data_IF_189854805498
#
_entry.id   IF_189854805498
#
_cell.length_a   1.000
_cell.length_b   1.000
_cell.length_c   1.000
_cell.angle_alpha   90.00
_cell.angle_beta   90.00
_cell.angle_gamma   90.00
#
_symmetry.space_group_name_H-M   'P 1'
#
loop_
_entity.id
_entity.type
_entity.pdbx_description
1 polymer ?
#
# COMPACT_ATOMS: atom_id res chain seq x y z
N UNK A 1 14.50 -5.02 -6.22
CA UNK A 1 15.17 -6.06 -6.71
C UNK A 1 14.88 -6.12 -8.57
N UNK A 2 13.83 -5.93 -8.85
CA UNK A 2 14.18 -6.11 -10.22
C UNK A 2 14.96 -4.94 -11.21
N UNK A 3 15.52 -4.11 -10.95
CA UNK A 3 16.04 -2.79 -11.47
C UNK A 3 17.46 -3.48 -11.16
N UNK A 4 18.11 -4.11 -9.72
CA UNK A 4 19.31 -5.40 -9.80
C UNK A 4 19.39 -5.99 -10.71
N UNK A 5 18.82 -6.76 -10.73
CA UNK A 5 18.42 -8.17 -12.01
C UNK A 5 18.30 -7.64 -13.74
N UNK A 6 18.07 -6.54 -13.59
CA UNK A 6 18.03 -5.91 -15.20
C UNK A 6 19.72 -5.60 -15.41
N UNK A 7 20.55 -5.38 -14.29
CA UNK A 7 21.95 -4.96 -14.72
C UNK A 7 23.06 -5.66 -13.99
N UNK A 8 22.49 -6.86 -13.65
CA UNK A 8 23.36 -7.88 -13.07
C UNK A 8 23.07 -9.40 -13.14
N UNK A 9 23.46 -10.32 -13.26
CA UNK A 9 23.08 -11.93 -13.51
C UNK A 9 23.66 -12.62 -11.94
N UNK A 10 22.60 -12.93 -11.38
CA UNK A 10 23.50 -13.71 -10.37
C UNK A 10 23.79 -15.21 -10.75
N UNK A 11 24.44 -15.94 -9.83
CA UNK A 11 24.26 -16.95 -10.06
C UNK A 11 23.46 -18.02 -9.66
N UNK A 12 23.16 -19.25 -10.54
CA UNK A 12 22.08 -20.15 -10.35
C UNK A 12 22.07 -21.23 -9.77
N UNK A 13 23.01 -21.35 -9.12
CA UNK A 13 23.56 -22.34 -7.96
C UNK A 13 22.82 -22.27 -6.83
N UNK A 14 22.27 -22.86 -6.25
CA UNK A 14 21.15 -23.82 -5.60
C UNK A 14 20.43 -22.41 -4.41
N UNK A 15 19.75 -21.51 -5.04
CA UNK A 15 19.18 -20.54 -5.09
C UNK A 15 19.45 -19.10 -3.77
N UNK A 16 20.81 -19.77 -3.53
CA UNK A 16 21.07 -18.86 -2.39
C UNK A 16 21.22 -17.37 -2.75
N UNK A 17 21.90 -17.09 -4.04
CA UNK A 17 22.13 -15.75 -4.41
C UNK A 17 20.87 -14.94 -4.77
N UNK A 18 20.04 -15.76 -5.15
CA UNK A 18 18.37 -14.82 -5.09
C UNK A 18 18.20 -14.64 -4.09
N UNK A 19 17.95 -15.26 -2.85
CA UNK A 19 17.53 -15.24 -1.35
C UNK A 19 18.23 -14.20 -0.80
N UNK A 20 19.84 -14.05 -0.92
CA UNK A 20 20.40 -13.27 -0.24
C UNK A 20 20.25 -11.72 -0.83
N UNK A 21 19.92 -11.84 -2.44
CA UNK A 21 19.19 -10.59 -2.75
C UNK A 21 18.01 -10.04 -2.46
N UNK A 22 17.00 -10.73 -2.15
CA UNK A 22 15.65 -10.15 -1.45
C UNK A 22 15.56 -10.09 -0.38
N UNK A 23 16.58 -10.89 0.60
CA UNK A 23 17.12 -10.18 2.07
C UNK A 23 17.39 -9.09 1.98
N UNK A 24 18.53 -8.73 1.30
CA UNK A 24 19.22 -7.26 0.80
C UNK A 24 18.68 -6.77 0.80
N UNK A 25 17.30 -6.50 -0.54
CA UNK A 25 16.27 -5.54 -0.91
C UNK A 25 15.26 -5.34 0.50
N UNK A 26 14.89 -6.16 0.98
CA UNK A 26 13.86 -5.79 1.84
C UNK A 26 14.19 -5.00 3.32
N UNK A 27 15.94 -5.69 3.47
CA UNK A 27 16.71 -4.40 4.12
C UNK A 27 16.70 -3.17 3.99
N UNK A 28 17.32 -3.07 2.88
CA UNK A 28 17.35 -1.39 2.65
C UNK A 28 15.85 -0.71 2.31
N UNK A 29 14.69 -1.57 1.92
CA UNK A 29 13.24 -1.17 2.23
C UNK A 29 12.95 -0.64 3.38
N UNK A 30 13.10 -1.40 4.32
CA UNK A 30 13.31 -1.03 5.61
C UNK A 30 13.80 -0.27 6.19
N UNK A 31 14.83 0.29 5.88
CA UNK A 31 15.84 1.28 6.01
C UNK A 31 15.38 2.36 5.60
N UNK A 32 14.97 2.45 4.81
CA UNK A 32 14.56 3.44 3.82
C UNK A 32 13.09 3.92 4.31
N UNK A 33 12.10 3.24 4.21
CA UNK A 33 10.52 3.49 4.70
C UNK A 33 10.02 3.50 6.25
N UNK A 34 10.79 2.56 7.12
CA UNK A 34 10.07 2.28 8.58
C UNK A 34 11.19 3.13 9.33
N UNK A 35 10.36 4.09 10.02
CA UNK A 35 11.05 4.16 11.70
C UNK A 35 11.78 3.68 12.35
N UNK A 36 11.39 2.10 12.73
CA UNK A 36 12.13 1.24 13.40
C UNK A 36 12.39 0.15 12.78
N UNK A 37 13.60 -0.02 12.37
CA UNK A 37 14.38 -0.92 11.23
C UNK A 37 14.06 -2.06 12.08
N UNK A 38 13.68 -2.95 11.64
CA UNK A 38 14.05 -4.22 11.68
C UNK A 38 14.97 -5.19 11.85
N UNK A 39 15.66 -6.24 13.07
CA UNK A 39 16.58 -7.06 13.21
C UNK A 39 16.98 -7.20 11.34
N UNK A 40 18.36 -7.69 11.33
CA UNK A 40 18.72 -8.83 9.91
C UNK A 40 18.19 -9.86 10.33
N UNK A 41 18.17 -10.72 11.04
CA UNK A 41 17.75 -11.78 11.81
C UNK A 41 16.40 -11.82 11.49
N UNK A 42 15.28 -10.67 12.11
CA UNK A 42 13.61 -10.62 11.57
C UNK A 42 13.06 -10.70 11.11
N UNK A 43 14.37 -10.17 9.60
CA UNK A 43 13.88 -9.94 8.16
C UNK A 43 14.09 -11.77 7.40
N UNK A 44 14.90 -12.31 7.92
CA UNK A 44 15.45 -13.61 7.43
C UNK A 44 14.37 -14.77 7.98
N UNK A 45 13.00 -14.65 7.70
CA UNK A 45 12.07 -15.50 7.90
C UNK A 45 11.89 -16.98 8.38
N UNK A 46 12.08 -17.56 9.41
CA UNK A 46 12.23 -18.73 9.19
C UNK A 46 10.91 -19.84 8.79
N UNK A 47 11.17 -20.48 8.19
CA UNK A 47 10.81 -21.75 7.44
C UNK A 47 10.36 -20.95 6.03
N UNK A 48 10.76 -20.04 5.40
CA UNK A 48 10.63 -19.54 3.96
C UNK A 48 11.96 -19.38 3.56
N UNK A 49 12.94 -19.07 4.29
CA UNK A 49 14.56 -18.58 4.04
C UNK A 49 15.35 -20.73 4.03
N UNK A 50 15.70 -20.81 3.13
CA UNK A 50 16.75 -22.26 3.05
C UNK A 50 18.02 -21.59 3.89
N UNK A 51 18.52 -20.51 3.18
CA UNK A 51 19.51 -19.82 3.78
C UNK A 51 19.50 -18.57 4.98
N UNK A 52 20.35 -18.92 6.27
CA UNK A 52 20.81 -17.87 6.61
C UNK A 52 22.45 -17.18 6.61
N UNK A 53 21.99 -15.68 6.69
CA UNK A 53 23.07 -15.29 6.20
C UNK A 53 23.63 -14.51 7.40
N UNK A 54 24.97 -14.45 7.61
CA UNK A 54 25.48 -13.22 8.49
C UNK A 54 25.30 -11.97 7.80
N UNK A 55 25.38 -11.29 9.22
CA UNK A 55 25.06 -9.67 8.88
C UNK A 55 25.89 -8.86 8.10
N UNK A 56 27.44 -9.33 8.13
CA UNK A 56 28.33 -8.98 6.92
C UNK A 56 28.51 -9.35 5.57
N UNK A 57 27.78 -10.43 5.63
CA UNK A 57 27.60 -11.23 3.97
C UNK A 57 26.21 -10.30 3.78
N UNK A 58 25.07 -9.86 4.44
CA UNK A 58 24.17 -8.80 3.84
C UNK A 58 24.73 -7.76 3.15
N UNK A 59 25.03 -7.19 4.54
CA UNK A 59 26.05 -5.92 4.31
C UNK A 59 26.55 -5.20 3.07
N UNK A 60 28.06 -6.31 3.04
CA UNK A 60 28.49 -6.97 1.59
C UNK A 60 27.69 -6.04 0.09
N UNK A 61 26.57 -7.18 0.22
CA UNK A 61 25.42 -7.50 -0.69
C UNK A 61 24.58 -5.76 -0.77
N UNK A 62 24.53 -5.35 0.10
CA UNK A 62 23.28 -4.17 0.40
C UNK A 62 24.55 -3.19 -0.45
N UNK A 63 25.80 -2.62 0.02
CA UNK A 63 26.71 -2.12 -0.88
C UNK A 63 26.41 -2.40 -2.21
N UNK A 64 26.76 -3.53 -2.86
CA UNK A 64 26.29 -3.82 -3.96
C UNK A 64 25.38 -3.38 -4.73
N UNK A 65 23.92 -3.40 -4.12
CA UNK A 65 22.44 -3.08 -4.56
C UNK A 65 22.78 -1.62 -4.67
N UNK A 66 23.39 -1.09 -3.50
CA UNK A 66 23.26 0.66 -3.46
C UNK A 66 24.30 1.14 -4.75
N UNK A 67 25.21 0.80 -5.15
CA UNK A 67 26.10 1.18 -5.78
C UNK A 67 25.72 1.26 -6.99
N UNK A 68 25.06 -0.63 -7.75
CA UNK A 68 24.59 -0.65 -8.88
C UNK A 68 23.36 0.42 -9.39
N UNK A 69 22.73 0.62 -8.11
CA UNK A 69 20.87 1.47 -8.44
C UNK A 69 21.98 2.77 -8.37
N UNK A 70 23.26 3.42 -8.62
CA UNK A 70 23.52 4.32 -8.38
C UNK A 70 23.09 5.17 -7.03
N UNK A 71 22.61 4.52 -5.78
CA UNK A 71 21.68 5.43 -4.84
C UNK A 71 20.55 5.37 -4.66
N UNK A 72 20.24 5.71 -6.17
CA UNK A 72 18.88 5.86 -6.05
C UNK A 72 17.97 4.92 -5.67
N UNK A 73 17.10 4.63 -4.26
CA UNK A 73 16.28 3.38 -3.66
C UNK A 73 15.50 3.83 -3.89
N UNK A 74 15.19 5.81 -3.74
CA UNK A 74 13.98 5.86 -3.75
C UNK A 74 13.10 5.65 -5.15
N UNK A 75 12.15 4.75 -5.01
CA UNK A 75 11.86 4.64 -6.83
C UNK A 75 10.05 5.34 -6.47
N UNK A 76 9.79 5.23 -7.19
CA UNK A 76 8.03 5.59 -7.72
C UNK A 76 7.02 4.19 -7.58
N UNK A 77 6.38 4.27 -6.57
CA UNK A 77 5.94 3.13 -6.60
C UNK A 77 4.16 3.53 -6.89
N UNK A 78 3.49 2.44 -7.57
CA UNK A 78 1.66 3.05 -7.50
C UNK A 78 1.02 3.71 -5.81
N UNK A 79 1.37 2.72 -5.39
CA UNK A 79 1.05 3.70 -4.00
C UNK A 79 1.38 4.72 -3.55
N UNK A 80 1.73 5.67 -4.34
CA UNK A 80 2.52 7.05 -4.38
C UNK A 80 1.96 8.03 -5.13
N UNK A 81 0.73 7.11 -5.78
CA UNK A 81 -0.41 8.12 -6.50
C UNK A 81 -1.95 7.52 -6.04
N UNK A 82 -2.48 6.70 -5.24
CA UNK A 82 -3.28 6.00 -4.94
C UNK A 82 -4.36 6.82 -4.19
N UNK A 83 -3.93 7.81 -3.24
CA UNK A 83 -4.91 8.77 -2.63
C UNK A 83 -5.45 10.09 -3.32
N UNK A 84 -4.35 10.30 -4.89
CA UNK A 84 -4.75 11.28 -6.04
C UNK A 84 -5.67 10.90 -6.45
N UNK A 85 -5.39 9.74 -6.94
CA UNK A 85 -6.73 9.41 -7.79
C UNK A 85 -7.95 8.48 -7.31
N UNK A 86 -7.58 7.87 -5.83
CA UNK A 86 -8.87 7.78 -4.76
C UNK A 86 -9.89 9.30 -4.60
N UNK A 87 -9.45 10.23 -4.77
CA UNK A 87 -9.43 11.40 -4.39
C UNK A 87 -10.46 11.79 -6.07
N UNK A 88 -9.96 11.69 -7.29
CA UNK A 88 -10.89 11.75 -8.60
C UNK A 88 -12.15 11.00 -8.65
N UNK A 89 -12.12 9.83 -8.14
CA UNK A 89 -13.17 9.41 -8.09
C UNK A 89 -14.28 8.95 -6.88
N UNK A 90 -13.91 9.63 -5.91
CA UNK A 90 -14.59 10.05 -4.71
C UNK A 90 -14.15 11.44 -3.99
N UNK A 91 -14.72 12.33 -5.11
CA UNK A 91 -14.57 13.93 -4.39
C UNK A 91 -14.60 14.40 -2.64
N UNK A 92 -15.63 13.43 -2.86
CA UNK A 92 -16.63 13.64 -1.48
C UNK A 92 -16.04 13.29 -0.40
N UNK A 93 -14.97 11.91 -0.48
CA UNK A 93 -14.19 11.68 0.65
C UNK A 93 -14.77 10.44 1.43
N UNK A 94 -15.96 10.00 0.81
CA UNK A 94 -16.82 9.15 1.79
C UNK A 94 -16.39 7.65 1.81
N UNK A 95 -15.67 7.57 0.84
CA UNK A 95 -15.29 5.94 0.37
C UNK A 95 -13.57 5.98 0.04
N UNK A 96 -13.10 6.80 0.18
CA UNK A 96 -12.00 7.03 -0.05
C UNK A 96 -10.62 6.13 0.62
N UNK A 97 -11.31 6.10 1.75
CA UNK A 97 -10.36 5.15 2.54
C UNK A 97 -10.67 3.47 2.24
N UNK A 98 -11.56 3.15 1.67
CA UNK A 98 -12.26 1.88 1.33
C UNK A 98 -11.55 1.27 0.01
N UNK A 99 -11.68 2.67 -0.71
CA UNK A 99 -10.57 2.53 -2.49
C UNK A 99 -9.25 2.63 -2.06
N UNK A 100 -8.77 3.41 -1.18
CA UNK A 100 -7.26 2.77 -0.83
C UNK A 100 -7.05 1.77 -0.16
N UNK A 101 -7.68 1.20 -0.13
CA UNK A 101 -7.52 -0.03 1.15
C UNK A 101 -7.56 -1.58 0.09
N UNK A 102 -8.84 -1.37 -1.35
CA UNK A 102 -8.69 -2.14 -1.67
C UNK A 102 -8.10 -2.26 -3.17
N UNK A 103 -7.46 -0.54 -3.62
CA UNK A 103 -6.82 -0.79 -4.27
C UNK A 103 -5.35 -1.12 -4.30
N UNK A 104 -4.75 -0.98 -2.94
CA UNK A 104 -3.72 -1.63 -1.92
C UNK A 104 -3.45 -3.17 -2.75
N UNK A 105 -4.62 -4.03 -2.12
CA UNK A 105 -4.38 -4.78 -2.27
C UNK A 105 -4.27 -5.14 -3.76
N UNK A 106 -5.22 -5.07 -4.47
CA UNK A 106 -5.36 -5.12 -6.30
C UNK A 106 -3.28 -4.74 -6.67
N UNK A 107 -2.88 -4.00 -5.86
CA UNK A 107 -1.13 -3.69 -6.32
C UNK A 107 -0.30 -4.64 -5.64
N UNK A 108 -0.50 -4.95 -4.25
CA UNK A 108 0.22 -6.31 -3.83
C UNK A 108 -0.06 -7.47 -4.61
N UNK A 109 -1.01 -7.83 -5.29
CA UNK A 109 -1.68 -8.95 -6.34
C UNK A 109 -0.41 -8.95 -7.31
N UNK A 110 -0.97 -7.47 -8.16
CA UNK A 110 -0.13 -7.22 -9.22
C UNK A 110 1.42 -7.77 -8.98
N UNK A 111 2.04 -7.30 -8.22
CA UNK A 111 3.37 -6.92 -7.87
C UNK A 111 4.14 -8.26 -8.12
N UNK A 112 3.31 -9.33 -7.81
CA UNK A 112 4.03 -10.97 -7.78
C UNK A 112 3.90 -11.41 -9.10
N UNK A 113 3.11 -10.79 -9.76
CA UNK A 113 2.71 -10.75 -11.67
C UNK A 113 4.12 -10.07 -12.86
N UNK A 114 4.76 -10.90 -13.35
CA UNK A 114 6.03 -10.47 -14.38
C UNK A 114 5.52 -9.80 -15.22
N UNK A 115 4.04 -9.51 -15.88
CA UNK A 115 3.76 -8.81 -16.42
C UNK A 115 3.49 -7.43 -15.96
N UNK A 116 3.65 -6.90 -15.03
CA UNK A 116 3.29 -5.60 -14.29
C UNK A 116 4.48 -5.03 -14.28
N UNK A 117 5.42 -5.41 -14.71
CA UNK A 117 6.87 -4.95 -14.81
C UNK A 117 7.32 -3.74 -16.20
N UNK A 118 6.74 -3.77 -16.45
CA UNK A 118 6.64 -2.90 -18.34
C UNK A 118 5.37 -1.93 -18.08
N UNK A 119 4.74 -1.84 -17.17
CA UNK A 119 3.87 -0.90 -16.45
C UNK A 119 4.22 -0.10 -15.84
N UNK A 120 3.92 1.73 -15.78
CA UNK A 120 4.20 2.87 -15.29
C UNK A 120 3.90 2.67 -14.19
N UNK A 121 3.92 3.29 -12.48
CA UNK A 121 3.06 2.77 -11.49
C UNK A 121 2.06 3.75 -11.37
N UNK A 122 1.66 5.22 -12.07
CA UNK A 122 0.69 5.57 -12.48
C UNK A 122 -0.29 5.13 -13.68
N UNK A 123 -0.39 4.76 -14.10
CA UNK A 123 -1.04 3.59 -14.76
C UNK A 123 -1.56 2.39 -13.84
N UNK A 124 -0.65 1.72 -13.55
CA UNK A 124 -1.20 1.25 -12.34
C UNK A 124 -2.27 1.36 -11.09
N UNK A 125 -1.68 2.09 -10.55
CA UNK A 125 -2.54 3.07 -9.96
C UNK A 125 -4.13 3.45 -9.97
N UNK A 126 -3.91 4.04 -11.22
CA UNK A 126 -5.46 4.35 -11.82
C UNK A 126 -5.96 3.27 -11.30
N UNK A 127 -5.46 1.97 -12.62
CA UNK A 127 -6.01 0.77 -13.09
C UNK A 127 -6.66 0.69 -11.61
N UNK A 128 -5.36 0.09 -10.39
CA UNK A 128 -6.57 -0.54 -9.09
C UNK A 128 -7.50 0.08 -8.32
N UNK A 129 -7.24 1.38 -8.71
CA UNK A 129 -8.55 2.60 -8.13
C UNK A 129 -10.13 2.17 -8.99
N UNK A 130 -9.68 1.96 -10.11
CA UNK A 130 -10.95 1.53 -11.00
C UNK A 130 -11.25 -0.02 -10.66
N UNK A 131 -10.65 -0.47 -10.32
CA UNK A 131 -11.18 -1.83 -10.10
C UNK A 131 -11.56 -1.85 -8.97
N UNK A 132 -11.17 -1.10 -7.69
CA UNK A 132 -12.12 -0.72 -6.56
C UNK A 132 -12.73 0.00 -6.52
N UNK A 133 -13.26 0.74 -7.81
CA UNK A 133 -14.81 1.14 -7.56
C UNK A 133 -15.34 0.63 -7.98
N UNK A 134 -15.29 -0.90 -9.32
CA UNK A 134 -16.55 -2.10 -9.73
C UNK A 134 -16.55 -3.02 -8.17
N UNK A 135 -16.40 -2.64 -7.48
CA UNK A 135 -17.28 -3.71 -6.10
C UNK A 135 -17.75 -2.80 -5.00
N UNK A 136 -17.79 -1.41 -5.05
CA UNK A 136 -18.17 -0.90 -4.40
C UNK A 136 -19.66 -0.11 -4.88
N UNK A 137 -20.89 -0.84 -4.45
CA UNK A 137 -21.99 -0.04 -5.25
C UNK A 137 -22.71 0.74 -5.14
N UNK A 138 -22.12 1.82 -4.20
CA UNK A 138 -22.92 3.41 -3.92
C UNK A 138 -21.80 3.66 -5.41
N UNK A 139 -21.08 3.35 -5.67
CA UNK A 139 -19.82 4.48 -6.77
C UNK A 139 -20.48 4.26 -8.26
N UNK A 140 -20.66 5.26 -9.11
CA UNK A 140 -20.64 5.23 -10.77
C UNK A 140 -18.89 4.14 -10.74
N UNK A 141 -19.52 3.63 -11.73
CA UNK A 141 -18.32 2.15 -12.77
C UNK A 141 -17.43 3.90 -13.14
N UNK A 142 -16.19 3.67 -12.87
CA UNK A 142 -15.49 5.01 -14.22
C UNK A 142 -14.97 4.01 -15.03
N UNK A 143 -14.97 4.72 -16.29
CA UNK A 143 -14.40 3.76 -17.52
C UNK A 143 -12.79 4.20 -17.25
N UNK A 144 -12.23 3.37 -17.82
CA UNK A 144 -10.61 3.34 -17.99
C UNK A 144 -10.39 4.91 -18.99
N UNK A 145 -11.06 4.41 -19.67
CA UNK A 145 -10.66 6.36 -20.81
C UNK A 145 -11.10 7.37 -20.22
N UNK A 146 -11.82 7.41 -19.28
CA UNK A 146 -12.11 8.46 -18.25
C UNK A 146 -10.91 8.78 -17.41
N UNK A 147 -10.20 8.57 -16.69
CA UNK A 147 -9.18 8.14 -16.17
C UNK A 147 -7.87 8.97 -16.45
N UNK A 148 -7.28 8.73 -18.23
CA UNK A 148 -6.41 9.61 -18.97
C UNK A 148 -6.54 11.13 -18.48
N UNK A 149 -7.59 11.77 -18.03
CA UNK A 149 -8.08 13.03 -18.06
C UNK A 149 -7.12 13.15 -16.44
N UNK A 150 -6.97 12.01 -15.61
CA UNK A 150 -6.48 12.39 -14.17
C UNK A 150 -5.33 13.44 -14.22
N UNK A 151 -4.83 12.85 -14.51
CA UNK A 151 -2.90 13.74 -14.43
C UNK A 151 -2.47 13.06 -16.35
N UNK A 152 -1.25 14.44 -16.42
CA UNK A 152 -0.21 14.64 -17.19
C UNK A 152 0.05 13.39 -17.72
N UNK A 153 0.55 12.42 -18.37
CA UNK A 153 1.51 11.54 -18.86
C UNK A 153 0.29 10.15 -18.50
N UNK A 154 -0.49 9.98 -18.55
CA UNK A 154 -1.75 8.67 -18.32
C UNK A 154 -1.56 8.56 -19.72
N UNK A 155 -1.58 7.10 -20.15
CA UNK A 155 -2.42 6.15 -21.63
C UNK A 155 -3.19 5.68 -21.46
N UNK A 156 -4.29 6.17 -22.32
CA UNK A 156 -5.24 5.06 -22.20
C UNK A 156 -4.85 3.62 -22.20
N UNK A 157 -4.23 3.28 -23.12
CA UNK A 157 -3.99 2.08 -23.42
C UNK A 157 -3.15 1.12 -22.61
N UNK A 158 -2.46 2.19 -21.81
CA UNK A 158 -1.29 1.94 -20.57
C UNK A 158 -2.49 1.36 -19.40
N UNK A 159 -3.60 2.35 -18.81
CA UNK A 159 -4.48 1.94 -17.80
C UNK A 159 -5.35 1.18 -18.13
N UNK A 160 -5.84 0.83 -19.52
CA UNK A 160 -6.72 -0.16 -19.79
C UNK A 160 -6.06 -1.55 -20.04
N UNK A 161 -4.87 -1.94 -20.43
CA UNK A 161 -4.00 -3.12 -20.08
C UNK A 161 -4.05 -3.51 -18.90
N UNK A 162 -3.51 -2.19 -17.78
CA UNK A 162 -3.54 -2.56 -16.13
C UNK A 162 -4.42 -2.99 -15.80
N UNK A 163 -5.53 -2.92 -16.25
CA UNK A 163 -7.49 -2.43 -15.58
C UNK A 163 -7.88 -3.82 -15.99
N UNK A 164 -7.31 -4.57 -17.13
CA UNK A 164 -8.04 -5.97 -17.77
C UNK A 164 -6.76 -6.79 -17.24
N UNK A 165 -5.78 -6.85 -16.98
CA UNK A 165 -4.97 -7.93 -15.87
C UNK A 165 -5.50 -8.01 -14.47
N UNK A 166 -5.39 -6.88 -13.74
CA UNK A 166 -5.80 -6.66 -12.50
C UNK A 166 -7.18 -7.20 -11.97
N UNK A 167 -7.97 -6.81 -13.22
CA UNK A 167 -9.46 -7.25 -13.12
C UNK A 167 -9.25 -9.03 -12.86
N UNK A 168 -8.59 -9.29 -13.80
CA UNK A 168 -8.22 -10.79 -13.73
C UNK A 168 -7.67 -11.73 -12.39
N UNK A 169 -7.03 -11.00 -11.71
CA UNK A 169 -6.29 -11.29 -10.26
C UNK A 169 -7.36 -11.16 -9.33
N UNK A 170 -8.30 -10.13 -9.29
CA UNK A 170 -9.29 -9.70 -8.60
C UNK A 170 -10.30 -11.34 -8.43
N UNK A 171 -10.39 -11.42 -9.76
CA UNK A 171 -11.45 -12.51 -9.96
C UNK A 171 -11.21 -14.03 -9.49
N UNK A 172 -9.59 -14.20 -9.79
CA UNK A 172 -8.91 -15.61 -9.38
C UNK A 172 -8.53 -15.01 -8.16
N UNK A 173 -8.24 -14.21 -7.08
CA UNK A 173 -8.44 -13.98 -5.79
C UNK A 173 -9.89 -14.68 -5.48
N UNK A 174 -10.86 -14.15 -5.63
CA UNK A 174 -11.93 -14.67 -5.07
C UNK A 174 -12.22 -15.79 -5.26
N UNK A 175 -11.62 -16.62 -6.20
CA UNK A 175 -12.53 -18.42 -6.71
C UNK A 175 -11.35 -18.99 -5.50
N UNK A 176 -10.05 -18.39 -5.54
CA UNK A 176 -9.04 -18.90 -4.66
C UNK A 176 -9.78 -18.82 -2.86
N UNK A 177 -9.92 -17.65 -2.21
CA UNK A 177 -10.83 -17.18 -1.01
C UNK A 177 -12.01 -18.29 -1.12
N UNK A 178 -12.95 -18.44 -2.18
CA UNK A 178 -13.83 -19.07 -1.79
C UNK A 178 -13.54 -20.82 -1.46
N UNK A 179 -12.65 -21.42 -2.52
CA UNK A 179 -11.86 -22.79 -2.09
C UNK A 179 -10.97 -22.72 -0.66
N UNK A 180 -10.98 -21.82 0.22
CA UNK A 180 -10.06 -21.41 1.21
C UNK A 180 -10.75 -21.24 2.82
N UNK A 181 -12.24 -21.40 2.29
CA UNK A 181 -12.95 -21.47 3.56
C UNK A 181 -12.59 -22.00 4.77
N UNK A 182 -11.86 -21.37 5.35
CA UNK A 182 -11.50 -21.86 6.89
C UNK A 182 -10.02 -21.54 7.42
N UNK A 183 -9.76 -20.02 7.54
CA UNK A 183 -9.20 -19.44 8.22
C UNK A 183 -9.26 -17.51 7.67
N UNK A 184 -9.62 -17.16 8.76
CA UNK A 184 -10.18 -15.48 8.85
C UNK A 184 -10.07 -14.55 7.85
N UNK A 185 -11.27 -14.12 7.82
CA UNK A 185 -12.08 -13.61 6.80
C UNK A 185 -11.44 -12.03 7.37
N UNK A 186 -10.61 -11.07 7.35
CA UNK A 186 -9.84 -9.87 7.22
C UNK A 186 -11.28 -9.07 6.47
N UNK A 187 -12.59 -9.26 7.22
CA UNK A 187 -13.77 -8.40 6.95
C UNK A 187 -13.43 -6.71 7.76
N UNK A 188 -12.94 -6.42 6.09
CA UNK A 188 -12.63 -4.65 6.12
C UNK A 188 -13.99 -4.29 5.61
N UNK A 189 -15.23 -4.58 6.43
CA UNK A 189 -16.64 -4.19 5.07
C UNK A 189 -16.59 -2.73 6.08
N UNK A 190 -16.76 -1.92 5.20
CA UNK A 190 -16.92 -0.26 5.20
C UNK A 190 -18.42 -0.19 5.49
N UNK A 191 -18.87 -0.35 7.28
CA UNK A 191 -20.27 0.12 7.25
C UNK A 191 -19.63 1.46 7.97
N UNK A 192 -20.38 2.48 6.92
CA UNK A 192 -20.59 3.67 7.56
C UNK A 192 -21.97 4.21 8.05
N UNK A 193 -22.43 3.74 9.29
CA UNK A 193 -23.69 4.57 9.72
C UNK A 193 -23.37 5.65 9.72
N UNK A 194 -24.45 6.59 9.28
CA UNK A 194 -24.68 7.63 9.55
C UNK A 194 -25.42 7.80 10.40
N UNK A 195 -24.75 8.12 11.57
CA UNK A 195 -25.95 8.37 12.73
C UNK A 195 -25.69 10.37 13.07
N UNK A 196 -27.15 10.68 12.87
CA UNK A 196 -27.67 11.74 12.60
C UNK A 196 -28.20 11.51 14.08
N UNK A 197 -27.46 12.59 14.79
CA UNK A 197 -27.45 12.63 15.88
C UNK A 197 -28.25 14.07 16.14
N UNK A 198 -29.29 14.08 16.08
CA UNK A 198 -30.18 15.24 16.64
C UNK A 198 -30.63 14.39 17.73
N UNK A 199 -30.03 15.63 18.73
CA UNK A 199 -30.45 15.07 20.47
C UNK A 199 -30.28 16.67 21.03
N UNK A 200 -31.54 17.56 21.43
CA UNK A 200 -31.56 18.52 22.38
C UNK A 200 -31.39 17.61 23.68
N UNK A 201 -30.62 18.79 24.42
CA UNK A 201 -30.73 18.64 26.00
C UNK A 201 -29.92 19.87 26.33
N UNK A 202 -30.92 20.59 27.01
CA UNK A 202 -30.67 21.48 28.33
C UNK A 202 -29.40 20.89 29.43
N UNK A 203 -28.65 21.67 29.59
CA UNK A 203 -27.93 21.02 30.78
C UNK A 203 -27.57 22.75 31.20
N UNK A 204 -28.21 22.70 32.24
CA UNK A 204 -27.96 24.38 33.64
C UNK A 204 -26.52 24.20 33.84
N UNK A 205 -25.33 25.09 34.17
CA UNK A 205 -24.36 25.39 34.69
C UNK A 205 -24.58 25.13 35.86
N UNK A 206 -23.66 25.18 36.73
CA UNK A 206 -23.75 25.21 38.59
C UNK A 206 -23.35 26.63 38.82
N UNK A 207 -23.71 26.99 39.80
CA UNK A 207 -23.67 28.46 40.51
C UNK A 207 -22.04 28.80 41.24
N UNK A 208 -21.57 29.96 40.83
CA UNK A 208 -20.28 30.21 41.41
C UNK A 208 -20.03 30.35 43.23
N UNK A 209 -18.98 29.78 43.94
CA UNK A 209 -19.07 30.06 45.17
C UNK A 209 -18.44 31.32 45.75
N UNK A 210 -18.83 32.54 46.10
CA UNK A 210 -18.00 34.01 46.31
C UNK A 210 -17.66 33.72 47.70
N UNK A 211 -16.20 34.12 47.72
CA UNK A 211 -15.24 33.72 49.00
C UNK A 211 -15.33 35.49 49.45
N UNK A 212 -15.81 35.72 50.53
CA UNK A 212 -15.78 37.55 50.99
C UNK A 212 -14.53 37.37 51.17
N UNK A 213 -13.98 38.63 51.08
CA UNK A 213 -12.57 39.04 52.09
C UNK A 213 -12.64 39.99 53.27
N UNK A 214 -11.58 40.56 54.01
CA UNK A 214 -11.34 41.24 54.91
C UNK A 214 -10.66 40.63 55.82
N UNK A 215 -10.11 41.60 56.69
CA UNK A 215 -9.26 42.97 56.18
C UNK A 215 -7.77 42.97 56.68
N UNK A 216 -6.98 44.39 56.41
CA UNK A 216 -5.56 44.13 56.87
C UNK A 216 -5.24 44.48 58.01
N UNK A 217 -3.75 44.44 58.33
CA UNK A 217 -3.08 44.56 59.95
C UNK A 217 -1.81 45.02 59.72
N UNK A 218 -1.81 46.14 60.25
CA UNK A 218 -0.98 47.11 60.23
C UNK A 218 1.01 46.31 60.14
#
# INVERSE_FOLDING_TARGET
MDRFLSLHRLPQEDGWAMQLLAVTCLSLAAKMEETLVPSLLDLQVEGISRYVFEPGTIGRMELLVLTALNWRLRSVTPFTFIDFFAYKVDPGGTHTRCLIARATQVILAAMHDIEFLDHCPSSMAAAAVLCATGETPSLESVSPGTAVRWCIGLGEEAISSCYRLMQQLVIGNVQTRAASTTASAANLCCSHEVLSSHSSSSSSAPPAKRRKRSPPGI
#
